data_IF_346061584723
#
_entry.id   IF_346061584723
#
_cell.length_a   1.000
_cell.length_b   1.000
_cell.length_c   1.000
_cell.angle_alpha   90.00
_cell.angle_beta   90.00
_cell.angle_gamma   90.00
#
_symmetry.space_group_name_H-M   'P 1'
#
loop_
_entity.id
_entity.type
_entity.pdbx_description
1 polymer ?
#
# COMPACT_ATOMS: atom_id res chain seq x y z
N UNK A 1 -11.86 -17.62 -4.30
CA UNK A 1 -10.58 -16.57 -3.54
C UNK A 1 -9.41 -15.94 -4.56
N UNK A 2 -8.92 -14.87 -4.13
CA UNK A 2 -7.76 -14.50 -5.31
C UNK A 2 -6.55 -14.27 -4.37
N UNK A 3 -5.65 -15.16 -4.62
CA UNK A 3 -3.94 -14.75 -3.53
C UNK A 3 -3.56 -14.00 -4.50
N UNK A 4 -2.57 -12.94 -3.03
CA UNK A 4 -1.79 -11.99 -3.98
C UNK A 4 -0.62 -11.91 -3.07
N UNK A 5 0.35 -11.25 -4.00
CA UNK A 5 1.74 -11.79 -3.15
C UNK A 5 1.77 -10.38 -3.08
N UNK A 6 2.31 -10.23 -1.60
CA UNK A 6 2.53 -8.76 -1.04
C UNK A 6 4.14 -8.74 -0.15
N UNK A 7 4.58 -8.00 -0.77
CA UNK A 7 6.15 -7.42 -0.79
C UNK A 7 6.38 -6.05 0.25
N UNK A 8 6.91 -6.40 1.62
CA UNK A 8 6.85 -4.99 2.27
C UNK A 8 8.81 -4.10 1.97
N UNK A 9 9.84 -5.17 1.34
CA UNK A 9 10.78 -4.37 0.96
C UNK A 9 11.69 -4.18 2.38
N UNK A 10 11.55 -4.28 3.71
CA UNK A 10 12.45 -4.21 4.28
C UNK A 10 13.82 -3.87 4.28
N UNK A 11 14.94 -3.05 4.60
CA UNK A 11 16.38 -3.13 4.40
C UNK A 11 16.61 -4.24 5.98
N UNK A 12 17.63 -5.19 5.38
CA UNK A 12 17.90 -6.59 5.71
C UNK A 12 19.45 -6.15 6.42
N UNK A 13 20.12 -5.44 6.11
CA UNK A 13 21.50 -5.18 6.81
C UNK A 13 21.34 -4.13 7.52
N UNK A 14 20.64 -3.67 8.56
CA UNK A 14 20.79 -3.41 10.21
C UNK A 14 21.93 -4.16 11.15
N UNK A 15 22.69 -3.10 11.68
CA UNK A 15 23.19 -3.38 12.55
C UNK A 15 22.56 -4.42 13.86
N UNK A 16 23.55 -5.94 14.34
CA UNK A 16 22.98 -7.27 14.99
C UNK A 16 22.60 -6.24 16.21
N UNK A 17 22.82 -5.38 16.32
CA UNK A 17 22.17 -4.75 17.87
C UNK A 17 22.46 -3.21 17.88
N UNK A 18 21.48 -2.93 16.51
CA UNK A 18 20.25 -1.75 16.11
C UNK A 18 19.12 -1.58 16.79
N UNK A 19 18.73 -2.61 17.97
CA UNK A 19 18.10 -2.07 19.09
C UNK A 19 18.71 -1.67 20.51
N UNK A 20 19.77 -1.59 20.33
CA UNK A 20 20.62 -0.91 21.66
C UNK A 20 21.15 0.66 21.22
N UNK A 21 21.41 0.77 19.95
CA UNK A 21 21.85 1.84 19.36
C UNK A 21 20.84 2.66 18.88
N UNK A 22 20.01 2.63 18.23
CA UNK A 22 18.60 3.41 18.05
C UNK A 22 17.26 2.65 18.25
N UNK A 23 16.38 3.80 18.73
CA UNK A 23 15.09 3.83 19.28
C UNK A 23 13.82 2.95 18.20
N UNK A 24 14.16 3.18 16.80
CA UNK A 24 13.20 2.51 15.78
C UNK A 24 13.76 2.70 14.48
N UNK A 25 13.59 1.81 13.48
CA UNK A 25 13.75 1.81 12.02
C UNK A 25 12.65 3.42 11.14
N UNK A 26 11.87 3.58 12.17
CA UNK A 26 10.86 4.31 11.61
C UNK A 26 11.07 6.31 12.27
N UNK A 27 11.48 6.74 10.83
CA UNK A 27 11.34 8.17 10.98
C UNK A 27 12.55 8.81 11.25
N UNK A 28 13.64 8.54 12.54
CA UNK A 28 14.68 8.57 13.10
C UNK A 28 16.17 7.95 12.83
N UNK A 29 16.11 6.97 11.95
CA UNK A 29 17.05 6.31 12.00
C UNK A 29 17.80 6.93 10.75
N UNK A 30 19.05 6.91 11.58
CA UNK A 30 20.14 8.02 10.31
C UNK A 30 20.55 7.08 9.17
N UNK A 31 20.27 7.90 7.86
CA UNK A 31 20.46 7.13 6.59
C UNK A 31 22.02 6.65 6.18
N UNK A 32 22.93 7.07 6.96
CA UNK A 32 24.30 6.21 7.13
C UNK A 32 24.51 4.40 7.02
N UNK A 33 23.29 4.26 7.88
CA UNK A 33 22.88 2.79 7.76
C UNK A 33 23.09 2.07 6.30
N UNK A 34 22.24 2.87 5.54
CA UNK A 34 21.81 2.68 3.99
C UNK A 34 22.99 2.12 3.35
N UNK A 35 23.30 0.97 2.63
CA UNK A 35 24.78 1.00 2.19
C UNK A 35 23.85 0.81 0.54
N UNK A 36 24.08 1.56 -0.75
CA UNK A 36 23.71 1.59 -1.95
C UNK A 36 24.19 -0.18 -2.48
N UNK A 37 25.22 -0.17 -2.49
CA UNK A 37 25.52 -1.63 -2.82
C UNK A 37 24.57 -2.98 -2.89
N UNK A 38 24.27 -2.72 -1.33
CA UNK A 38 23.70 -3.63 -0.70
C UNK A 38 22.10 -3.14 -0.77
N UNK A 39 21.70 -2.23 -0.93
CA UNK A 39 20.27 -2.00 -1.94
C UNK A 39 20.34 -1.95 -3.22
N UNK A 40 21.14 -2.44 -3.65
CA UNK A 40 20.82 -2.49 -5.03
C UNK A 40 20.40 -4.03 -5.27
N UNK A 41 21.23 -4.70 -4.52
CA UNK A 41 21.20 -6.34 -4.62
C UNK A 41 19.68 -6.55 -3.95
N UNK A 42 18.99 -6.01 -2.74
CA UNK A 42 17.91 -6.19 -2.33
C UNK A 42 16.43 -5.72 -3.09
N UNK A 43 16.66 -4.37 -3.68
CA UNK A 43 15.61 -4.28 -5.04
C UNK A 43 15.26 -5.33 -6.15
N UNK A 44 16.74 -5.40 -6.89
CA UNK A 44 16.88 -6.40 -7.96
C UNK A 44 16.16 -8.02 -7.06
N UNK A 45 16.42 -8.72 -5.97
CA UNK A 45 15.54 -9.72 -5.46
C UNK A 45 14.56 -9.50 -5.21
N UNK A 46 14.02 -8.22 -5.02
CA UNK A 46 12.57 -8.00 -4.66
C UNK A 46 11.91 -8.05 -5.94
N UNK A 47 12.58 -7.47 -6.88
CA UNK A 47 11.36 -7.37 -8.45
C UNK A 47 11.21 -9.05 -8.92
N UNK A 48 12.50 -9.82 -8.47
CA UNK A 48 12.77 -11.17 -8.51
C UNK A 48 11.67 -12.19 -7.95
N UNK A 49 11.93 -12.16 -6.91
CA UNK A 49 10.63 -12.32 -6.12
C UNK A 49 9.10 -12.19 -6.71
N UNK A 50 8.63 -11.15 -6.47
CA UNK A 50 7.43 -10.08 -7.63
C UNK A 50 7.13 -10.79 -8.81
N UNK A 51 8.08 -10.95 -9.89
CA UNK A 51 8.29 -11.67 -10.91
C UNK A 51 7.78 -13.10 -10.51
N UNK A 52 8.46 -14.01 -10.23
CA UNK A 52 8.71 -15.54 -9.39
C UNK A 52 7.11 -15.72 -9.14
N UNK A 53 6.39 -14.94 -8.20
CA UNK A 53 5.14 -15.17 -7.96
C UNK A 53 4.21 -14.89 -8.58
N UNK A 54 4.08 -14.30 -9.81
CA UNK A 54 3.67 -14.51 -10.93
C UNK A 54 3.55 -15.71 -11.87
N UNK A 55 4.77 -16.12 -11.55
CA UNK A 55 5.21 -17.87 -12.74
C UNK A 55 4.09 -18.60 -11.30
N UNK A 56 4.08 -18.40 -10.24
CA UNK A 56 3.62 -20.03 -9.30
C UNK A 56 2.01 -19.49 -9.30
N UNK A 57 2.07 -18.46 -9.64
CA UNK A 57 0.31 -18.61 -10.04
C UNK A 57 -0.78 -17.78 -9.35
N UNK A 58 0.27 -16.64 -8.56
CA UNK A 58 -0.64 -15.47 -7.77
C UNK A 58 -1.33 -14.52 -8.62
N UNK A 59 -2.70 -14.09 -8.29
CA UNK A 59 -3.45 -13.53 -8.77
C UNK A 59 -2.94 -11.85 -9.26
N UNK A 60 -1.99 -11.60 -8.07
CA UNK A 60 -2.20 -9.75 -7.87
C UNK A 60 -0.40 -10.06 -7.11
N UNK A 61 0.43 -9.35 -7.69
CA UNK A 61 1.56 -8.60 -7.13
C UNK A 61 1.23 -7.21 -6.52
N UNK A 62 1.73 -7.15 -5.24
CA UNK A 62 0.85 -6.29 -4.38
C UNK A 62 2.23 -5.65 -3.51
N UNK A 63 2.48 -4.31 -4.04
CA UNK A 63 4.27 -3.17 -3.63
C UNK A 63 2.99 -2.17 -2.52
N UNK A 64 4.03 -0.98 -1.90
CA UNK A 64 3.06 -0.50 -0.90
C UNK A 64 4.60 0.76 -0.92
N UNK A 65 3.72 1.49 0.10
CA UNK A 65 4.37 3.01 -0.09
C UNK A 65 5.09 3.43 1.75
N UNK A 66 6.34 3.49 1.97
CA UNK A 66 6.67 4.44 3.35
C UNK A 66 7.86 4.55 3.17
N UNK A 67 8.12 5.79 4.40
CA UNK A 67 8.65 7.06 4.22
C UNK A 67 9.66 7.02 5.26
N UNK A 68 11.07 7.16 4.81
CA UNK A 68 11.90 7.30 6.23
C UNK A 68 12.44 6.54 7.01
N UNK A 69 12.50 5.46 6.66
CA UNK A 69 12.52 4.19 7.24
C UNK A 69 13.03 3.31 6.19
N UNK A 70 13.14 1.93 7.63
CA UNK A 70 14.35 0.62 6.74
C UNK A 70 13.21 -0.47 6.92
N UNK A 71 11.74 0.21 7.16
CA UNK A 71 10.52 -1.20 7.28
C UNK A 71 10.09 -1.59 6.10
N UNK A 72 10.17 -0.75 5.17
CA UNK A 72 10.13 -0.86 3.73
C UNK A 72 10.64 0.32 3.13
N UNK A 73 11.79 -0.41 2.26
CA UNK A 73 12.43 1.15 1.43
C UNK A 73 11.15 1.15 -0.12
N UNK A 74 10.45 1.54 -0.13
CA UNK A 74 9.30 1.91 -1.32
C UNK A 74 8.77 3.32 -0.80
N UNK A 75 9.48 4.46 -0.99
CA UNK A 75 9.16 5.41 -1.31
C UNK A 75 8.30 5.78 -2.31
N UNK A 76 8.53 5.34 -3.60
CA UNK A 76 7.28 5.41 -4.51
C UNK A 76 7.00 4.02 -5.23
N UNK A 77 5.93 3.37 -4.67
CA UNK A 77 5.50 2.18 -5.06
C UNK A 77 5.25 2.14 -6.87
N UNK A 78 5.25 2.87 -7.40
CA UNK A 78 4.89 3.28 -8.83
C UNK A 78 6.21 3.26 -9.50
N UNK A 79 7.13 3.60 -9.29
CA UNK A 79 8.40 2.61 -9.58
C UNK A 79 8.51 1.12 -10.09
N UNK A 80 8.66 0.86 -8.57
CA UNK A 80 8.53 -0.95 -8.79
C UNK A 80 7.53 -1.59 -9.67
N UNK A 81 6.41 -1.10 -9.62
CA UNK A 81 5.39 -1.25 -10.12
C UNK A 81 5.41 -1.22 -11.80
N UNK A 82 6.25 0.00 -12.07
CA UNK A 82 6.72 -0.05 -13.49
C UNK A 82 7.81 -0.77 -14.25
N UNK A 83 8.71 -1.00 -13.21
CA UNK A 83 10.09 -1.96 -13.36
C UNK A 83 9.17 -3.65 -13.64
N UNK A 84 8.45 -3.69 -12.99
CA UNK A 84 7.77 -5.58 -13.01
C UNK A 84 6.63 -5.29 -14.02
N UNK A 85 6.08 -4.21 -14.59
CA UNK A 85 4.48 -4.21 -15.59
C UNK A 85 5.10 -5.26 -16.69
N UNK A 86 5.94 -5.23 -17.53
CA UNK A 86 6.18 -5.40 -18.53
C UNK A 86 6.81 -6.92 -18.88
N UNK A 87 7.02 -6.99 -17.41
CA UNK A 87 8.15 -8.76 -17.38
C UNK A 87 6.85 -9.29 -17.01
N UNK A 88 5.64 -8.62 -16.56
CA UNK A 88 4.55 -9.47 -15.97
C UNK A 88 3.48 -9.75 -16.92
N UNK A 89 2.54 -10.71 -17.14
CA UNK A 89 1.41 -10.72 -18.30
C UNK A 89 0.00 -10.90 -17.43
N UNK A 90 -0.11 -11.48 -16.65
CA UNK A 90 -1.22 -12.36 -15.95
C UNK A 90 -1.47 -11.49 -14.68
N UNK A 91 -0.63 -11.32 -13.58
CA UNK A 91 -1.46 -11.19 -12.31
C UNK A 91 -1.57 -9.36 -12.51
N UNK A 92 -2.36 -9.09 -11.62
CA UNK A 92 -2.81 -7.60 -11.21
C UNK A 92 -1.60 -6.68 -11.08
N UNK A 93 -1.52 -5.52 -10.86
CA UNK A 93 -0.40 -4.79 -10.66
C UNK A 93 -0.84 -3.79 -9.49
N UNK A 94 -0.75 -4.46 -8.14
CA UNK A 94 -1.74 -3.64 -6.98
C UNK A 94 -0.94 -2.57 -6.18
N UNK A 95 -0.92 -1.27 -6.45
CA UNK A 95 0.11 -0.58 -5.46
C UNK A 95 -0.91 -0.06 -4.41
N UNK A 96 -0.26 -0.72 -3.30
CA UNK A 96 -1.41 -0.48 -2.10
C UNK A 96 -0.60 0.75 -1.37
N UNK A 97 -0.50 1.82 -2.04
CA UNK A 97 0.77 2.86 -1.62
C UNK A 97 -0.13 4.23 -2.44
N UNK A 98 0.43 5.41 -2.09
CA UNK A 98 0.02 6.58 -2.38
C UNK A 98 -0.98 7.49 -1.74
N UNK A 99 -0.84 7.58 0.12
CA UNK A 99 -2.00 8.52 0.40
C UNK A 99 -2.01 9.58 -0.14
N UNK A 100 -3.27 9.96 -0.70
CA UNK A 100 -3.02 11.22 -1.72
C UNK A 100 -3.03 12.29 -0.62
N UNK A 101 -2.89 12.89 0.56
CA UNK A 101 -3.06 13.39 1.11
C UNK A 101 -1.46 13.95 1.18
N UNK A 102 -0.53 13.55 0.65
CA UNK A 102 0.85 13.84 0.83
C UNK A 102 1.23 14.21 -0.66
N UNK A 103 0.26 14.11 -1.62
CA UNK A 103 0.94 14.93 -3.15
C UNK A 103 0.18 16.35 -3.24
N UNK A 104 0.52 17.29 -3.66
CA UNK A 104 0.36 18.61 -3.72
C UNK A 104 0.98 19.07 -4.86
N UNK A 105 0.17 18.89 -5.93
CA UNK A 105 -1.22 18.64 -6.41
C UNK A 105 -1.52 16.79 -6.62
N UNK A 106 -2.67 16.70 -5.56
CA UNK A 106 -2.81 14.94 -5.77
C UNK A 106 -3.08 14.66 -7.24
N UNK A 107 -3.15 15.44 -8.22
CA UNK A 107 -3.40 15.00 -9.60
C UNK A 107 -2.19 14.20 -10.02
N UNK A 108 -1.24 14.26 -9.74
CA UNK A 108 0.17 13.70 -10.06
C UNK A 108 -0.38 12.07 -9.54
N UNK A 109 -0.82 11.63 -8.45
CA UNK A 109 -1.17 10.43 -8.39
C UNK A 109 -1.92 9.94 -9.63
N UNK A 110 -3.29 10.79 -9.90
CA UNK A 110 -3.97 9.98 -10.91
C UNK A 110 -3.29 10.08 -12.57
N UNK A 111 -2.64 11.32 -12.89
CA UNK A 111 -1.60 10.65 -14.05
C UNK A 111 -0.66 9.25 -13.72
N UNK A 112 -0.14 9.41 -12.82
CA UNK A 112 1.11 7.85 -12.46
C UNK A 112 0.30 6.98 -12.55
N UNK A 113 -1.22 6.76 -11.82
CA UNK A 113 -2.28 5.60 -11.87
C UNK A 113 -2.53 5.24 -13.41
N UNK A 114 -3.19 6.17 -14.07
CA UNK A 114 -3.22 6.29 -15.67
C UNK A 114 -2.66 5.66 -16.31
N UNK A 115 -0.85 6.18 -16.35
CA UNK A 115 -0.26 5.71 -16.91
C UNK A 115 0.13 4.16 -16.62
N UNK A 116 -0.02 3.71 -15.16
CA UNK A 116 0.48 2.16 -14.77
C UNK A 116 -1.19 1.18 -15.39
N UNK A 117 -2.26 2.11 -15.32
CA UNK A 117 -3.38 1.53 -15.99
C UNK A 117 -3.13 0.94 -17.20
N UNK A 118 -2.79 2.25 -18.25
CA UNK A 118 -2.57 1.94 -19.83
C UNK A 118 -1.40 1.04 -19.45
N UNK A 119 -0.30 1.12 -19.06
CA UNK A 119 1.27 0.24 -19.08
C UNK A 119 1.29 -1.04 -18.99
N UNK A 120 -0.10 -1.40 -18.38
CA UNK A 120 -0.44 -2.85 -17.94
C UNK A 120 -1.93 -3.70 -18.35
N UNK A 121 -1.78 -2.86 -19.38
CA UNK A 121 -3.70 -3.20 -20.47
C UNK A 121 -4.68 -3.50 -19.51
N UNK A 122 -4.81 -2.60 -18.58
CA UNK A 122 -6.23 -2.83 -17.64
C UNK A 122 -5.82 -3.79 -16.59
N UNK A 123 -4.69 -3.95 -15.75
CA UNK A 123 -4.35 -4.96 -14.77
C UNK A 123 -3.93 -4.44 -13.44
N UNK A 124 -4.14 -2.74 -13.72
CA UNK A 124 -3.65 -1.82 -12.19
C UNK A 124 -5.13 -2.05 -11.47
N UNK A 125 -4.71 -2.21 -10.11
CA UNK A 125 -5.09 -1.51 -9.14
C UNK A 125 -4.93 -0.46 -8.40
N UNK A 126 -5.32 0.95 -7.73
CA UNK A 126 -4.77 1.98 -7.74
C UNK A 126 -5.41 1.98 -5.87
N UNK A 127 -4.35 1.42 -5.12
CA UNK A 127 -4.42 1.35 -3.93
C UNK A 127 -4.87 3.25 -3.22
N UNK A 128 -5.34 3.31 -2.04
CA UNK A 128 -5.60 4.61 -1.21
C UNK A 128 -5.28 4.45 -0.01
N UNK A 129 -3.94 4.08 0.61
CA UNK A 129 -3.94 4.14 2.09
C UNK A 129 -4.41 5.48 2.49
N UNK A 130 -4.90 6.01 3.61
CA UNK A 130 -4.84 7.05 4.41
C UNK A 130 -3.34 7.33 5.24
N UNK A 131 -2.64 6.25 5.27
CA UNK A 131 -1.45 6.10 5.67
C UNK A 131 -0.96 5.66 7.48
N UNK A 132 -0.33 5.49 8.00
CA UNK A 132 0.41 5.77 9.26
C UNK A 132 0.94 7.15 9.27
N UNK A 133 0.66 7.08 10.98
CA UNK A 133 1.23 8.40 11.81
C UNK A 133 2.77 8.81 11.28
N UNK A 134 3.39 8.03 11.01
CA UNK A 134 5.05 7.87 11.10
C UNK A 134 5.23 8.81 9.44
N UNK A 135 4.19 7.97 8.71
CA UNK A 135 4.47 8.11 6.65
C UNK A 135 4.08 9.67 6.64
N UNK A 136 2.50 10.00 7.59
CA UNK A 136 1.96 11.15 6.88
C UNK A 136 2.61 12.15 7.81
N UNK A 137 2.55 12.27 8.99
CA UNK A 137 2.67 12.81 10.18
C UNK A 137 3.93 13.43 10.57
N UNK A 138 4.76 12.59 11.09
CA UNK A 138 6.05 12.68 11.16
C UNK A 138 6.82 13.06 10.19
N UNK A 139 6.84 11.69 9.24
CA UNK A 139 7.51 11.99 7.80
C UNK A 139 7.45 13.36 7.14
N UNK A 140 6.34 13.52 6.66
CA UNK A 140 5.71 14.52 5.45
C UNK A 140 5.08 15.62 6.00
N UNK A 141 5.32 15.64 7.46
CA UNK A 141 4.47 16.96 7.81
C UNK A 141 3.15 17.22 7.69
N UNK A 142 2.24 16.47 7.56
CA UNK A 142 0.92 16.58 7.98
C UNK A 142 0.26 16.65 9.13
N UNK A 143 -0.63 17.56 9.15
CA UNK A 143 -1.31 18.49 10.07
C UNK A 143 -2.79 17.20 10.72
N UNK A 144 -2.46 16.24 11.62
CA UNK A 144 -3.07 15.12 12.04
C UNK A 144 -4.83 15.53 11.72
N UNK A 145 -5.17 16.72 12.71
CA UNK A 145 -6.71 17.05 11.90
C UNK A 145 -7.44 17.09 10.82
N UNK A 146 -6.07 17.81 9.78
CA UNK A 146 -6.75 18.16 8.24
C UNK A 146 -6.78 16.49 7.64
N UNK A 147 -5.60 15.27 8.09
CA UNK A 147 -5.17 14.76 6.90
C UNK A 147 -6.36 13.90 5.98
N UNK A 148 -7.15 13.56 7.18
CA UNK A 148 -8.82 12.90 6.42
C UNK A 148 -9.50 13.47 5.71
N UNK A 149 -9.99 14.99 5.92
CA UNK A 149 -10.41 15.55 4.89
C UNK A 149 -9.60 16.01 3.98
N UNK A 150 -8.46 16.51 3.93
CA UNK A 150 -7.86 16.43 2.72
C UNK A 150 -7.42 15.38 2.00
N UNK A 151 -7.04 14.15 2.61
CA UNK A 151 -7.62 12.95 2.00
C UNK A 151 -8.63 12.58 1.05
N UNK A 152 -10.03 12.70 1.41
CA UNK A 152 -11.13 12.37 1.17
C UNK A 152 -10.78 13.88 -0.36
N UNK A 153 -10.74 14.70 -0.16
CA UNK A 153 -11.12 16.18 -0.95
C UNK A 153 -9.81 15.73 -2.30
N UNK A 154 -8.88 15.01 -2.00
CA UNK A 154 -7.59 14.82 -2.44
C UNK A 154 -8.22 13.71 -3.64
N UNK A 155 -8.54 12.72 -3.19
CA UNK A 155 -9.78 11.31 -3.07
C UNK A 155 -10.66 11.98 -5.08
N UNK A 156 -11.80 13.20 -4.31
CA UNK A 156 -12.41 13.39 -5.31
C UNK A 156 -12.47 13.68 -6.39
N UNK A 157 -10.93 15.08 -6.51
CA UNK A 157 -10.29 15.34 -7.54
C UNK A 157 -9.94 14.14 -8.02
N UNK A 158 -8.73 13.46 -7.48
CA UNK A 158 -8.72 12.02 -8.32
C UNK A 158 -9.29 11.17 -9.20
N UNK A 159 -10.90 10.50 -8.60
CA UNK A 159 -11.36 10.42 -9.10
C UNK A 159 -12.60 10.80 -10.30
N UNK A 160 -12.43 12.91 -9.77
CA UNK A 160 -13.18 13.63 -11.05
C UNK A 160 -12.52 13.86 -12.66
N UNK A 161 -10.90 13.15 -12.24
CA UNK A 161 -9.62 13.53 -12.82
C UNK A 161 -9.59 12.30 -13.99
N UNK A 162 -10.07 11.21 -13.94
CA UNK A 162 -10.10 10.05 -14.15
C UNK A 162 -11.26 9.59 -14.83
N UNK A 163 -12.44 10.62 -14.42
CA UNK A 163 -13.97 10.33 -15.27
C UNK A 163 -14.26 11.28 -15.96
N UNK A 164 -14.36 12.70 -15.89
CA UNK A 164 -14.28 13.67 -16.83
C UNK A 164 -13.61 13.59 -17.47
N UNK A 165 -13.93 14.36 -18.72
CA UNK A 165 -13.68 14.10 -20.34
C UNK A 165 -13.05 15.21 -21.09
N UNK A 166 -13.59 16.50 -20.56
CA UNK A 166 -13.24 17.84 -20.52
C UNK A 166 -12.57 18.40 -19.71
N UNK A 167 -11.60 19.36 -20.10
CA UNK A 167 -10.85 20.08 -19.08
C UNK A 167 -11.72 21.13 -17.70
N UNK A 168 -11.68 20.54 -17.06
CA UNK A 168 -12.22 21.46 -15.57
C UNK A 168 -11.53 22.37 -14.40
N UNK A 169 -12.00 23.37 -13.74
CA UNK A 169 -10.92 23.59 -12.78
C UNK A 169 -12.32 23.09 -11.24
N UNK A 170 -10.84 22.99 -10.35
CA UNK A 170 -10.92 22.20 -9.08
C UNK A 170 -10.76 23.15 -7.83
N UNK A 171 -11.42 24.03 -7.29
CA UNK A 171 -11.64 24.65 -6.56
C UNK A 171 -12.04 24.29 -4.96
N UNK A 172 -10.91 23.21 -4.12
CA UNK A 172 -10.92 22.32 -3.20
C UNK A 172 -10.30 23.34 -1.74
N UNK A 173 -10.75 23.07 -0.67
CA UNK A 173 -10.00 23.65 0.65
C UNK A 173 -8.80 23.45 0.50
N UNK A 174 -8.16 22.15 -0.28
CA UNK A 174 -6.75 22.00 -0.21
C UNK A 174 -5.80 22.20 -1.38
N UNK A 175 -6.59 21.80 -2.29
CA UNK A 175 -5.89 22.15 -3.56
C UNK A 175 -6.90 23.12 -4.61
N UNK A 176 -6.18 23.95 -5.46
CA UNK A 176 -6.94 24.94 -6.35
C UNK A 176 -6.42 24.78 -7.81
N UNK A 177 -6.48 24.37 -8.23
CA UNK A 177 -6.30 23.98 -10.01
C UNK A 177 -7.37 24.45 -11.10
N UNK A 178 -6.69 25.70 -11.38
CA UNK A 178 -7.57 26.56 -12.18
C UNK A 178 -8.22 25.26 -13.95
N UNK A 179 -7.06 24.74 -14.17
CA UNK A 179 -7.59 23.73 -15.12
C UNK A 179 -6.72 22.32 -15.02
N UNK A 180 -7.75 20.99 -14.80
CA UNK A 180 -7.42 20.06 -14.37
C UNK A 180 -7.39 19.10 -15.63
N UNK A 181 -6.56 18.11 -16.20
CA UNK A 181 -6.67 17.87 -17.89
C UNK A 181 -5.53 16.50 -17.65
N UNK A 182 -5.91 15.37 -17.10
CA UNK A 182 -4.68 13.94 -17.37
C UNK A 182 -4.56 13.87 -18.14
N UNK A 183 -3.09 13.69 -18.76
CA UNK A 183 -2.53 11.99 -20.00
C UNK A 183 -1.81 11.21 -19.56
N UNK A 184 -1.90 10.05 -19.50
CA UNK A 184 -2.68 9.41 -20.25
C UNK A 184 -4.42 9.42 -19.44
N UNK A 185 -5.72 9.31 -20.05
CA UNK A 185 -6.81 8.56 -19.12
C UNK A 185 -6.41 7.55 -18.77
N UNK A 186 -7.23 6.73 -17.93
CA UNK A 186 -7.35 5.44 -17.05
C UNK A 186 -7.93 4.55 -18.20
N UNK A 187 -7.37 3.21 -18.51
CA UNK A 187 -7.31 2.40 -19.73
C UNK A 187 -8.82 1.81 -19.22
N UNK A 188 -8.95 1.39 -18.04
CA UNK A 188 -10.09 1.02 -17.31
C UNK A 188 -11.40 1.80 -16.75
N UNK A 189 -12.48 1.54 -17.35
CA UNK A 189 -13.76 2.25 -16.97
C UNK A 189 -14.86 2.24 -15.91
N UNK A 190 -14.85 3.11 -15.32
CA UNK A 190 -15.19 4.68 -15.33
C UNK A 190 -13.36 4.76 -15.02
N UNK A 191 -12.78 4.02 -14.00
CA UNK A 191 -11.42 4.30 -13.69
C UNK A 191 -11.02 2.75 -13.14
N UNK A 192 -9.50 2.32 -12.72
CA UNK A 192 -9.24 0.94 -12.30
C UNK A 192 -10.03 0.70 -10.60
N UNK A 193 -9.77 -0.36 -10.16
CA UNK A 193 -10.50 -1.18 -9.14
C UNK A 193 -9.62 -0.15 -7.73
N UNK A 194 -10.24 0.38 -7.22
CA UNK A 194 -9.83 1.13 -5.83
C UNK A 194 -9.66 0.13 -4.90
N UNK A 195 -8.51 0.12 -4.33
CA UNK A 195 -7.94 -0.78 -2.56
C UNK A 195 -8.26 0.16 -1.70
N UNK A 196 -8.36 0.01 -0.50
CA UNK A 196 -8.24 0.77 0.68
C UNK A 196 -7.47 0.07 1.84
N UNK A 197 -6.12 0.33 2.12
CA UNK A 197 -5.29 -0.73 2.91
C UNK A 197 -5.79 0.34 4.53
N UNK A 198 -5.92 -0.74 5.59
CA UNK A 198 -6.09 -0.40 6.44
C UNK A 198 -5.70 -1.11 8.25
N UNK A 199 -6.02 -0.84 9.17
CA UNK A 199 -5.51 -1.26 10.36
C UNK A 199 -6.76 -1.80 11.50
N UNK A 200 -8.26 -1.24 10.77
CA UNK A 200 -9.67 -1.58 11.61
C UNK A 200 -9.91 -0.73 12.02
N UNK A 201 -9.57 0.64 11.30
CA UNK A 201 -10.75 1.85 11.93
C UNK A 201 -11.92 1.76 11.38
N UNK A 202 -12.83 2.36 12.28
CA UNK A 202 -14.42 2.33 11.90
C UNK A 202 -14.51 3.21 10.74
N UNK A 203 -14.16 4.58 10.36
CA UNK A 203 -14.31 5.52 9.64
C UNK A 203 -13.51 5.01 8.29
N UNK A 204 -12.26 4.28 8.09
CA UNK A 204 -11.98 3.17 7.25
C UNK A 204 -12.78 2.41 6.52
N UNK A 205 -13.43 1.61 7.14
CA UNK A 205 -14.52 0.55 6.81
C UNK A 205 -16.26 1.45 6.27
N UNK A 206 -16.12 2.38 6.89
CA UNK A 206 -17.87 3.52 6.66
C UNK A 206 -17.26 4.19 4.69
N UNK A 207 -15.62 4.63 5.01
CA UNK A 207 -15.48 4.92 3.54
C UNK A 207 -15.43 4.15 2.89
N UNK A 208 -14.86 2.84 2.69
CA UNK A 208 -14.96 1.84 1.27
C UNK A 208 -16.09 1.01 1.51
N UNK A 209 -16.72 1.05 2.09
CA UNK A 209 -18.21 0.32 2.56
C UNK A 209 -19.40 1.55 1.13
N UNK A 210 -19.13 2.58 1.96
CA UNK A 210 -19.79 3.95 1.01
C UNK A 210 -19.20 3.62 -0.63
N UNK A 211 -18.47 3.75 -1.01
CA UNK A 211 -17.78 4.01 -2.57
C UNK A 211 -17.82 2.19 -2.94
N UNK A 212 -18.34 1.53 -2.41
CA UNK A 212 -18.17 0.31 -3.12
C UNK A 212 -16.86 -0.27 -2.78
N UNK A 213 -15.29 0.16 -2.88
CA UNK A 213 -13.80 0.08 -2.57
C UNK A 213 -13.88 -1.30 -1.62
N UNK A 214 -12.50 -2.25 -2.00
CA UNK A 214 -12.19 -3.31 -1.27
C UNK A 214 -11.35 -2.58 0.05
N UNK A 215 -11.64 -3.02 1.06
CA UNK A 215 -11.13 -2.87 1.86
C UNK A 215 -9.89 -3.82 2.34
N UNK A 216 -8.56 -3.30 2.70
CA UNK A 216 -7.75 -4.56 2.97
C UNK A 216 -6.97 -4.30 4.22
N UNK A 217 -6.87 -5.36 5.45
CA UNK A 217 -6.42 -5.59 6.27
C UNK A 217 -5.08 -6.22 6.66
N UNK A 218 -4.07 -4.54 6.28
CA UNK A 218 -2.75 -5.21 6.42
C UNK A 218 -2.50 -5.37 7.98
N UNK A 219 -2.49 -6.28 8.34
CA UNK A 219 -1.80 -6.59 9.64
C UNK A 219 -1.07 -7.91 9.78
N UNK A 220 0.05 -7.11 10.61
CA UNK A 220 0.91 -8.88 10.88
C UNK A 220 0.74 -9.47 12.44
N UNK A 221 -0.37 -9.29 12.56
CA UNK A 221 -1.09 -9.66 13.91
C UNK A 221 -1.55 -11.40 13.79
N UNK A 222 -1.66 -11.69 13.00
CA UNK A 222 -1.80 -13.24 12.49
C UNK A 222 -3.40 -13.18 12.38
N UNK A 223 -4.10 -14.47 12.25
CA UNK A 223 -5.20 -15.28 11.16
C UNK A 223 -6.42 -14.75 12.86
N UNK A 224 -6.26 -14.56 14.40
CA UNK A 224 -6.92 -14.56 14.93
C UNK A 224 -7.76 -12.79 15.07
N UNK A 225 -6.85 -11.89 15.07
CA UNK A 225 -7.15 -10.67 15.16
C UNK A 225 -7.48 -10.40 13.50
N UNK A 226 -6.91 -10.98 12.78
CA UNK A 226 -7.76 -11.03 11.61
C UNK A 226 -8.81 -11.02 11.17
N UNK A 227 -9.44 -11.99 11.54
CA UNK A 227 -10.48 -12.80 11.66
C UNK A 227 -11.42 -11.73 12.58
N UNK A 228 -11.45 -11.42 14.01
CA UNK A 228 -11.73 -10.70 14.62
C UNK A 228 -12.21 -9.00 14.04
N UNK A 229 -11.33 -8.18 13.29
CA UNK A 229 -11.75 -7.36 12.40
C UNK A 229 -12.12 -7.62 11.23
N UNK A 230 -12.03 -8.66 9.88
CA UNK A 230 -13.15 -8.76 9.16
C UNK A 230 -14.56 -9.15 9.37
N UNK A 231 -14.79 -10.29 10.60
CA UNK A 231 -15.88 -10.19 10.81
C UNK A 231 -16.93 -9.24 11.51
N UNK A 232 -16.08 -8.01 12.40
CA UNK A 232 -16.63 -7.04 12.28
C UNK A 232 -16.93 -5.77 11.07
N UNK A 233 -15.97 -6.12 10.08
CA UNK A 233 -16.10 -5.27 9.10
C UNK A 233 -17.41 -5.77 7.96
N UNK A 234 -17.73 -7.20 8.15
CA UNK A 234 -18.99 -7.78 7.61
C UNK A 234 -20.39 -7.95 7.93
N UNK A 235 -20.49 -7.60 9.67
CA UNK A 235 -21.24 -7.17 10.81
C UNK A 235 -21.67 -5.68 9.81
N UNK A 236 -20.56 -4.82 9.99
CA UNK A 236 -20.92 -3.41 9.35
C UNK A 236 -21.64 -3.33 8.09
N UNK A 237 -21.13 -3.78 7.45
CA UNK A 237 -21.20 -3.64 5.70
C UNK A 237 -22.86 -4.65 5.67
N UNK A 238 -23.38 -5.68 6.52
CA UNK A 238 -24.86 -6.07 6.71
C UNK A 238 -25.37 -5.41 7.33
N UNK A 239 -25.14 -4.38 8.55
CA UNK A 239 -25.95 -3.52 9.11
C UNK A 239 -26.42 -2.02 8.05
N UNK A 240 -25.26 -1.99 7.41
CA UNK A 240 -26.08 -0.86 6.54
C UNK A 240 -26.60 -1.29 5.11
N UNK A 241 -27.19 -2.80 4.51
CA UNK A 241 -27.76 -3.37 4.49
C UNK A 241 -27.22 -3.45 2.67
N UNK A 242 -26.50 -3.53 2.66
CA UNK A 242 -25.26 -3.72 1.52
C UNK A 242 -25.34 -5.15 1.40
N UNK A 243 -24.95 -5.28 -0.24
CA UNK A 243 -24.82 -6.64 -0.70
C UNK A 243 -23.27 -7.14 -0.39
N UNK A 244 -23.16 -8.57 0.24
CA UNK A 244 -22.49 -9.23 0.63
C UNK A 244 -21.56 -9.72 -0.74
N UNK A 245 -20.07 -9.38 -1.17
CA UNK A 245 -19.38 -9.43 -1.92
C UNK A 245 -18.33 -10.57 -1.38
N UNK A 246 -17.24 -11.55 -1.08
CA UNK A 246 -16.22 -11.67 -1.02
C UNK A 246 -14.95 -11.18 -1.10
N UNK A 247 -15.00 -10.60 -2.38
CA UNK A 247 -14.14 -9.63 -2.87
C UNK A 247 -14.05 -8.48 -2.45
N UNK A 248 -14.98 -7.73 -1.56
CA UNK A 248 -15.06 -6.67 -1.18
C UNK A 248 -13.85 -6.29 0.33
N UNK A 249 -13.56 -7.44 0.65
CA UNK A 249 -11.93 -7.26 1.35
C UNK A 249 -11.27 -8.39 1.39
N UNK A 250 -9.67 -7.72 1.43
CA UNK A 250 -8.76 -8.69 1.22
C UNK A 250 -8.19 -8.68 3.14
N UNK A 251 -6.94 -10.26 3.32
CA UNK A 251 -6.30 -10.22 4.63
C UNK A 251 -5.20 -10.30 3.90
N UNK A 252 -4.03 -9.96 4.93
CA UNK A 252 -2.67 -9.93 5.25
C UNK A 252 -2.25 -10.94 5.86
N UNK A 253 -1.27 -12.14 5.59
CA UNK A 253 -1.37 -13.85 6.21
C UNK A 253 0.39 -13.80 6.00
N UNK A 254 0.76 -13.58 6.87
CA UNK A 254 2.27 -14.25 6.80
C UNK A 254 2.35 -15.80 6.68
N UNK A 255 2.51 -16.82 5.95
CA UNK A 255 3.11 -17.72 6.09
C UNK A 255 4.57 -18.41 5.52
N UNK A 256 4.57 -19.23 6.51
CA UNK A 256 6.06 -20.24 6.26
C UNK A 256 5.67 -21.15 5.98
N UNK A 257 6.76 -21.60 5.13
CA UNK A 257 6.27 -23.17 4.34
C UNK A 257 7.29 -24.02 4.40
N UNK A 258 7.76 -24.76 5.15
CA UNK A 258 8.86 -26.08 5.01
C UNK A 258 8.65 -27.53 4.75
N UNK A 259 9.66 -28.08 4.32
CA UNK A 259 9.34 -29.31 3.77
C UNK A 259 8.57 -30.55 5.11
N UNK A 260 9.18 -30.27 6.37
CA UNK A 260 8.77 -30.72 7.62
C UNK A 260 8.30 -29.64 8.76
N UNK A 261 7.42 -29.71 9.30
CA UNK A 261 7.50 -28.97 10.37
C UNK A 261 8.15 -28.37 11.56
N UNK A 262 9.13 -29.54 11.44
CA UNK A 262 10.33 -29.36 12.33
C UNK A 262 11.48 -28.27 11.96
N UNK A 263 11.90 -27.77 10.38
CA UNK A 263 12.33 -27.34 9.68
C UNK A 263 11.44 -25.69 10.23
N UNK A 264 10.31 -25.43 10.49
CA UNK A 264 9.81 -24.05 10.56
C UNK A 264 10.51 -22.90 11.44
N UNK A 265 11.38 -23.78 12.63
CA UNK A 265 12.08 -22.67 13.00
C UNK A 265 13.33 -21.88 12.61
N UNK A 266 13.70 -22.49 11.17
CA UNK A 266 14.90 -22.01 10.26
C UNK A 266 14.19 -20.68 10.21
N UNK A 267 12.89 -20.19 10.06
CA UNK A 267 12.11 -19.07 9.96
C UNK A 267 12.26 -18.23 10.78
N UNK A 268 12.70 -18.57 11.92
CA UNK A 268 12.55 -17.67 13.33
C UNK A 268 13.69 -16.49 13.30
N UNK A 269 14.56 -16.35 12.87
CA UNK A 269 15.72 -15.04 13.24
C UNK A 269 14.82 -14.38 11.89
N UNK A 270 14.52 -14.69 10.95
CA UNK A 270 13.72 -13.78 9.71
C UNK A 270 12.37 -12.91 10.53
N UNK A 271 11.57 -13.79 11.49
CA UNK A 271 10.50 -13.65 12.09
C UNK A 271 10.53 -12.54 12.83
N UNK A 272 11.36 -12.88 13.74
CA UNK A 272 12.38 -11.77 14.74
C UNK A 272 12.54 -10.54 14.46
N UNK A 273 13.41 -10.66 13.52
CA UNK A 273 14.12 -9.34 12.68
C UNK A 273 13.02 -8.35 12.01
N UNK A 274 11.44 -9.08 11.29
CA UNK A 274 10.30 -7.98 11.19
C UNK A 274 9.97 -7.51 12.37
N UNK A 275 9.63 -8.32 13.59
CA UNK A 275 8.91 -8.34 14.56
C UNK A 275 9.56 -6.92 15.06
N UNK A 276 10.91 -7.09 15.82
CA UNK A 276 11.61 -6.65 16.64
C UNK A 276 12.44 -5.48 16.01
N UNK A 277 12.38 -5.28 15.28
CA UNK A 277 13.61 -3.94 14.58
C UNK A 277 12.50 -3.74 13.36
N UNK A 278 11.98 -4.29 12.54
CA UNK A 278 10.99 -3.46 11.81
C UNK A 278 9.77 -2.96 12.11
N UNK A 279 8.83 -3.62 12.56
CA UNK A 279 7.52 -3.13 12.94
C UNK A 279 7.55 -2.55 14.37
N UNK A 280 8.37 -2.56 14.86
CA UNK A 280 9.00 -1.72 16.59
C UNK A 280 8.48 -0.44 16.21
N UNK A 281 7.19 -0.17 16.82
CA UNK A 281 7.26 1.26 16.52
C UNK A 281 6.94 1.90 18.24
N UNK A 282 7.85 2.38 18.85
CA UNK A 282 8.20 3.41 20.02
C UNK A 282 6.90 4.04 20.58
N UNK A 283 6.55 3.02 22.09
CA UNK A 283 5.52 4.53 22.14
C UNK A 283 6.18 5.67 22.42
N UNK A 284 4.90 7.18 22.02
CA UNK A 284 5.86 8.43 21.94
C UNK A 284 5.78 8.59 23.48
#
# INVERSE_FOLDING_TARGET
MKMCFFHLMPYQYLPRDFEKQYHSVWVDAPNHLFDPKKGTQLYNDYLDELEFAEEMGFDGLCVNEHHYNAYGMMPSPNLMASAMIRRTSRAAIIVLGNSLALYNPPVRVAEEFAMLDVLSGGRFVAGFPLGTSQDTIFGYGEIPVNLREKYQEAHDLVIKAWTEREPFAFNGKYTQLRYVNIWPRPYQQPHPPIWVPGSGSLETWDWTIDHDYVYCYLSYSGYKVGKTVLDGFWEELDRRGKEFNPYHAGFLQLVAVSETDSQVDEYKDYIEYFFKKCLHVPSG
#
